data_IF_791026494867
#
_entry.id   IF_791026494867
#
_cell.length_a   1.000
_cell.length_b   1.000
_cell.length_c   1.000
_cell.angle_alpha   90.00
_cell.angle_beta   90.00
_cell.angle_gamma   90.00
#
_symmetry.space_group_name_H-M   'P 1'
#
loop_
_entity.id
_entity.type
_entity.pdbx_description
1 polymer ?
#
# COMPACT_ATOMS: atom_id res chain seq x y z
N UNK A 1 -30.54 47.62 28.53
CA UNK A 1 -29.81 46.45 28.54
C UNK A 1 -29.26 45.68 27.32
N UNK A 2 -31.11 45.36 26.33
CA UNK A 2 -31.31 44.65 25.02
C UNK A 2 -30.17 45.47 24.01
N UNK A 3 -29.96 46.85 23.87
CA UNK A 3 -28.82 47.49 22.89
C UNK A 3 -27.78 47.40 23.16
N UNK A 4 -26.67 46.48 24.54
CA UNK A 4 -25.75 45.93 24.67
C UNK A 4 -25.57 45.01 24.21
N UNK A 5 -26.68 43.80 23.96
CA UNK A 5 -26.48 42.24 24.10
C UNK A 5 -26.16 42.20 22.56
N UNK A 6 -27.02 43.05 21.58
CA UNK A 6 -26.91 43.16 20.35
C UNK A 6 -25.66 42.90 19.65
N UNK A 7 -24.93 44.66 20.01
CA UNK A 7 -23.75 44.77 19.43
C UNK A 7 -22.80 43.85 20.16
N UNK A 8 -22.81 43.55 21.68
CA UNK A 8 -21.62 42.29 21.95
C UNK A 8 -21.77 40.93 20.79
N UNK A 9 -23.22 40.45 20.28
CA UNK A 9 -23.06 39.67 19.45
C UNK A 9 -22.46 39.48 17.86
N UNK A 10 -22.82 40.90 17.62
CA UNK A 10 -22.40 41.27 15.97
C UNK A 10 -20.63 41.09 16.15
N UNK A 11 -20.14 42.34 17.27
CA UNK A 11 -18.80 41.94 17.58
C UNK A 11 -18.19 40.31 17.37
N UNK A 12 -18.68 39.74 18.24
CA UNK A 12 -18.15 38.89 18.25
C UNK A 12 -18.46 37.78 17.13
N UNK A 13 -19.69 37.96 16.42
CA UNK A 13 -19.85 37.26 15.03
C UNK A 13 -18.97 37.81 14.06
N UNK A 14 -18.23 38.66 14.34
CA UNK A 14 -17.34 39.48 13.28
C UNK A 14 -15.64 39.36 13.26
N UNK A 15 -15.85 38.97 14.91
CA UNK A 15 -14.20 38.41 15.36
C UNK A 15 -14.14 36.95 14.95
N UNK A 16 -15.17 35.69 14.94
CA UNK A 16 -15.20 34.52 14.75
C UNK A 16 -15.14 34.61 13.47
N UNK A 17 -15.73 35.59 12.37
CA UNK A 17 -15.46 35.21 10.90
C UNK A 17 -14.24 35.68 10.09
N UNK A 18 -13.81 37.03 11.45
CA UNK A 18 -12.05 37.24 10.84
C UNK A 18 -10.94 35.88 10.97
N UNK A 19 -11.27 35.00 12.20
CA UNK A 19 -11.16 33.81 13.01
C UNK A 19 -10.60 33.00 11.54
N UNK A 20 -11.93 32.43 11.18
CA UNK A 20 -12.02 31.67 10.10
C UNK A 20 -11.55 32.17 8.49
N UNK A 21 -11.72 33.38 8.58
CA UNK A 21 -10.85 33.41 7.31
C UNK A 21 -9.22 33.59 7.30
N UNK A 22 -8.88 33.83 8.50
CA UNK A 22 -7.50 33.49 8.54
C UNK A 22 -6.87 32.18 8.63
N UNK A 23 -7.70 31.06 9.01
CA UNK A 23 -7.22 30.12 9.35
C UNK A 23 -7.87 29.49 8.05
N UNK A 24 -8.67 29.66 7.03
CA UNK A 24 -8.82 28.98 5.83
C UNK A 24 -7.54 29.46 4.88
N UNK A 25 -7.20 30.54 5.43
CA UNK A 25 -5.66 31.40 4.33
C UNK A 25 -4.84 30.68 4.60
N UNK A 26 -4.42 30.29 5.82
CA UNK A 26 -2.97 29.51 6.13
C UNK A 26 -3.36 28.03 5.89
N UNK A 27 -4.64 27.64 5.95
CA UNK A 27 -4.91 26.09 5.29
C UNK A 27 -3.90 26.04 3.66
N UNK A 28 -5.07 26.99 2.81
CA UNK A 28 -4.81 27.55 1.75
C UNK A 28 -3.41 27.67 1.31
N UNK A 29 -2.46 28.49 2.07
CA UNK A 29 -0.84 28.99 2.01
C UNK A 29 -0.57 27.39 2.20
N UNK A 30 -0.42 26.53 3.00
CA UNK A 30 0.31 25.08 3.51
C UNK A 30 -0.21 24.06 2.24
N UNK A 31 -1.10 24.50 1.62
CA UNK A 31 -1.70 23.40 0.83
C UNK A 31 -0.90 23.64 -0.83
N UNK A 32 -0.68 24.81 -0.86
CA UNK A 32 -0.19 25.66 -2.36
C UNK A 32 1.39 25.86 -1.83
N UNK A 33 1.73 25.31 -0.51
CA UNK A 33 3.31 25.18 -0.38
C UNK A 33 3.72 23.62 -0.87
N UNK A 34 2.91 22.76 -0.07
CA UNK A 34 2.71 21.56 -0.59
C UNK A 34 3.11 21.42 -2.37
N UNK A 35 2.14 21.77 -2.95
CA UNK A 35 2.01 21.81 -4.15
C UNK A 35 3.24 22.16 -4.85
N UNK A 36 4.22 22.95 -4.29
CA UNK A 36 5.56 24.05 -4.72
C UNK A 36 6.47 23.09 -3.67
N UNK A 37 6.20 21.61 -3.39
CA UNK A 37 7.14 20.66 -2.86
C UNK A 37 8.37 21.71 -1.57
N UNK A 38 7.24 22.57 -1.03
CA UNK A 38 7.99 23.89 0.00
C UNK A 38 7.96 23.47 1.14
N UNK A 39 7.90 22.00 2.13
CA UNK A 39 7.56 21.47 2.96
C UNK A 39 7.92 21.82 4.28
N UNK A 40 8.53 22.82 4.25
CA UNK A 40 8.75 23.93 5.96
C UNK A 40 7.87 25.02 5.45
N UNK A 41 8.09 25.43 4.51
CA UNK A 41 6.57 26.12 4.45
C UNK A 41 5.27 26.06 4.79
N UNK A 42 5.17 24.94 4.19
CA UNK A 42 3.74 24.05 4.64
C UNK A 42 3.57 23.41 6.08
N UNK A 43 3.95 23.60 6.48
CA UNK A 43 4.71 22.79 8.15
C UNK A 43 4.09 24.18 8.95
N UNK A 44 4.95 24.88 8.44
CA UNK A 44 4.93 26.19 8.72
C UNK A 44 3.25 27.15 9.15
N UNK A 45 2.88 27.12 8.03
CA UNK A 45 1.55 27.08 7.76
C UNK A 45 0.56 26.76 7.77
N UNK A 46 0.21 25.07 8.34
CA UNK A 46 -0.44 24.32 9.30
C UNK A 46 -0.37 24.58 10.83
N UNK A 47 0.50 24.46 10.76
CA UNK A 47 0.91 25.27 12.53
C UNK A 47 0.45 26.26 12.52
N UNK A 48 0.23 27.02 12.14
CA UNK A 48 -0.11 28.69 12.27
C UNK A 48 -1.71 28.42 12.37
N UNK A 49 -2.35 27.83 11.41
CA UNK A 49 -3.44 27.28 11.29
C UNK A 49 -3.95 26.95 12.40
N UNK A 50 -3.57 26.06 12.87
CA UNK A 50 -3.83 25.25 14.43
C UNK A 50 -3.58 25.85 15.65
N UNK A 51 -3.22 27.10 15.20
CA UNK A 51 -2.75 27.76 16.68
C UNK A 51 -3.97 28.79 16.52
N UNK A 52 -4.15 29.34 15.46
CA UNK A 52 -5.24 30.48 15.17
C UNK A 52 -6.51 29.71 15.77
N UNK A 53 -7.16 28.32 15.32
CA UNK A 53 -7.91 27.85 15.67
C UNK A 53 -7.86 26.75 16.15
N UNK A 54 -7.07 26.48 17.71
CA UNK A 54 -7.07 25.32 18.07
C UNK A 54 -7.52 23.87 18.28
N UNK A 55 -9.22 24.23 17.97
CA UNK A 55 -10.91 23.54 18.37
C UNK A 55 -11.20 23.06 16.91
N UNK A 56 -10.55 23.48 16.17
CA UNK A 56 -10.61 23.93 14.67
C UNK A 56 -11.01 21.99 14.18
N UNK A 57 -12.38 21.31 13.77
CA UNK A 57 -12.72 20.45 13.25
C UNK A 57 -11.54 20.41 12.52
N UNK A 58 -11.23 20.57 11.54
CA UNK A 58 -10.55 20.49 10.48
C UNK A 58 -8.60 20.08 10.84
N UNK A 59 -8.71 20.10 12.47
CA UNK A 59 -7.40 20.34 12.66
C UNK A 59 -6.89 18.73 12.30
N UNK A 60 -7.61 17.44 12.44
CA UNK A 60 -7.24 16.71 12.67
C UNK A 60 -6.92 16.30 10.74
N UNK A 61 -7.25 16.56 9.94
CA UNK A 61 -6.62 16.62 8.71
C UNK A 61 -5.27 17.14 8.46
N UNK A 62 -5.09 18.36 9.02
CA UNK A 62 -3.73 18.96 9.08
C UNK A 62 -2.73 18.46 9.85
N UNK A 63 -2.91 17.60 11.17
CA UNK A 63 -2.31 16.79 11.52
C UNK A 63 -1.55 15.36 10.52
N UNK A 64 -2.51 15.25 9.65
CA UNK A 64 -2.33 14.35 8.30
C UNK A 64 -0.95 14.61 7.37
N UNK A 65 -1.47 15.83 6.95
CA UNK A 65 -0.52 16.63 6.27
C UNK A 65 1.07 16.88 6.95
N UNK A 66 0.52 17.25 8.49
CA UNK A 66 2.25 17.52 8.67
C UNK A 66 2.96 15.96 9.12
N UNK A 67 1.57 14.59 9.22
CA UNK A 67 2.23 13.23 9.08
C UNK A 67 3.06 12.97 8.07
N UNK A 68 2.32 13.39 6.55
CA UNK A 68 3.16 13.00 5.19
C UNK A 68 4.49 14.00 5.32
N UNK A 69 4.68 15.66 5.73
CA UNK A 69 5.48 16.30 5.66
C UNK A 69 7.05 15.48 6.34
N UNK A 70 6.37 15.24 7.38
CA UNK A 70 7.29 14.53 8.36
C UNK A 70 8.37 12.85 7.77
N UNK A 71 7.55 12.47 6.92
CA UNK A 71 7.59 11.05 6.42
C UNK A 71 8.16 11.35 5.47
N UNK A 72 7.93 12.44 4.77
CA UNK A 72 9.08 13.35 3.45
C UNK A 72 10.38 14.04 3.51
N UNK A 73 10.13 14.31 4.84
CA UNK A 73 11.44 14.49 5.76
C UNK A 73 12.74 13.27 6.07
N UNK A 74 12.26 11.91 5.96
CA UNK A 74 12.56 10.58 6.56
C UNK A 74 12.04 10.54 8.69
N UNK A 75 11.66 11.56 9.09
CA UNK A 75 11.59 11.32 10.47
C UNK A 75 10.10 10.58 10.77
N UNK A 76 10.21 9.66 10.60
CA UNK A 76 9.29 8.82 10.84
C UNK A 76 8.29 8.88 12.23
N UNK A 77 9.55 8.58 13.19
CA UNK A 77 8.93 9.23 14.82
C UNK A 77 7.65 9.76 15.03
N UNK A 78 8.44 11.47 14.35
CA UNK A 78 7.47 12.39 14.32
C UNK A 78 5.97 12.37 13.59
N UNK A 79 6.14 11.37 12.20
CA UNK A 79 4.79 11.24 11.17
C UNK A 79 3.96 10.50 12.25
N UNK A 80 4.36 9.59 12.97
CA UNK A 80 3.65 8.55 14.12
C UNK A 80 3.07 9.45 15.53
N UNK A 81 3.29 10.29 15.88
CA UNK A 81 3.17 11.31 16.59
C UNK A 81 1.99 12.33 16.25
N UNK A 82 2.21 12.97 14.60
CA UNK A 82 1.76 13.81 14.15
C UNK A 82 0.21 12.75 13.73
N UNK A 83 0.06 11.71 13.21
CA UNK A 83 -1.35 10.88 12.79
C UNK A 83 -1.84 10.16 14.24
N UNK A 84 -0.94 10.12 15.01
CA UNK A 84 -1.88 9.67 16.30
C UNK A 84 -2.36 10.90 17.18
N UNK A 85 -1.93 12.10 16.93
CA UNK A 85 -2.78 13.43 17.21
C UNK A 85 -3.61 13.70 16.69
N UNK A 86 -3.71 13.89 15.61
CA UNK A 86 -4.86 13.79 14.34
C UNK A 86 -6.25 12.55 14.85
N UNK A 87 -5.40 11.35 15.14
CA UNK A 87 -6.72 10.29 15.81
C UNK A 87 -7.14 10.67 16.88
N UNK A 88 -6.50 11.11 17.94
CA UNK A 88 -6.90 11.87 19.07
C UNK A 88 -8.30 12.59 19.02
N UNK A 89 -7.74 14.01 18.03
CA UNK A 89 -8.92 14.87 17.49
C UNK A 89 -10.02 13.92 16.73
N UNK A 90 -9.84 13.09 16.01
CA UNK A 90 -11.06 11.82 15.19
C UNK A 90 -10.83 10.63 14.76
N UNK A 91 -11.48 10.28 16.23
CA UNK A 91 -10.89 8.77 16.24
C UNK A 91 -11.35 7.50 14.94
N UNK A 92 -12.35 8.21 14.33
CA UNK A 92 -13.00 7.59 13.36
C UNK A 92 -12.33 7.81 11.90
N UNK A 93 -11.63 8.52 12.07
CA UNK A 93 -10.55 9.01 10.59
C UNK A 93 -10.23 7.65 10.09
N UNK A 94 -10.33 7.19 9.00
CA UNK A 94 -10.00 6.29 8.30
C UNK A 94 -8.50 6.50 7.06
N UNK A 95 -8.54 7.98 6.83
CA UNK A 95 -7.45 8.58 6.29
C UNK A 95 -5.96 8.13 6.86
N UNK A 96 -6.66 8.85 8.17
CA UNK A 96 -5.63 8.82 9.39
C UNK A 96 -4.77 7.46 9.41
N UNK A 97 -5.88 6.88 9.46
CA UNK A 97 -5.58 5.23 10.19
C UNK A 97 -4.66 4.75 8.85
N UNK A 98 -5.31 5.36 7.44
CA UNK A 98 -4.56 4.09 6.38
C UNK A 98 -3.07 4.57 6.81
N UNK A 99 -2.57 6.11 6.68
CA UNK A 99 -1.81 6.71 6.63
C UNK A 99 -0.75 6.15 7.85
N UNK A 100 -1.07 6.38 9.39
CA UNK A 100 -0.46 5.38 10.17
C UNK A 100 -0.24 4.30 9.99
N UNK A 101 -0.88 3.20 9.56
CA UNK A 101 -1.26 1.59 9.15
C UNK A 101 -0.15 1.94 7.92
N UNK A 102 0.05 2.48 7.01
CA UNK A 102 0.95 2.22 6.24
C UNK A 102 2.56 2.28 6.44
N UNK A 103 2.62 3.48 7.76
CA UNK A 103 3.66 4.16 8.39
C UNK A 103 4.19 2.87 8.74
N UNK A 104 3.42 2.55 9.69
CA UNK A 104 4.17 1.17 10.59
C UNK A 104 4.70 -0.08 9.45
N UNK A 105 3.42 -0.33 8.98
CA UNK A 105 3.88 -1.42 7.98
C UNK A 105 5.52 -1.60 6.95
N UNK A 106 5.91 -0.26 6.69
CA UNK A 106 7.22 0.15 6.39
C UNK A 106 8.66 0.50 7.15
N UNK A 107 7.97 0.69 8.74
CA UNK A 107 8.90 0.65 9.84
C UNK A 107 9.26 -0.90 10.46
N UNK A 108 8.21 -1.79 9.36
CA UNK A 108 8.53 -3.65 10.19
C UNK A 108 7.48 -3.94 11.06
N UNK A 109 6.88 -2.72 11.43
CA UNK A 109 5.90 -3.27 12.43
C UNK A 109 4.15 -3.35 12.38
N UNK A 110 4.89 -4.77 11.42
CA UNK A 110 3.42 -5.33 11.37
C UNK A 110 2.08 -5.36 11.77
N UNK A 111 2.53 -6.33 12.95
CA UNK A 111 1.35 -6.11 14.62
C UNK A 111 0.33 -4.80 14.13
N UNK A 112 1.37 -3.62 14.66
CA UNK A 112 0.56 -2.46 14.58
C UNK A 112 -0.41 -1.86 13.22
N UNK A 113 0.41 -1.83 12.16
CA UNK A 113 -0.49 -1.78 10.96
C UNK A 113 -1.47 -2.72 10.74
N UNK A 114 -0.99 -4.43 11.16
CA UNK A 114 -2.52 -5.13 11.17
C UNK A 114 -3.54 -4.44 11.93
N UNK A 115 -3.40 -4.11 12.97
CA UNK A 115 -4.56 -3.21 14.25
C UNK A 115 -4.94 -2.37 13.45
N UNK A 116 -4.37 -1.03 12.71
CA UNK A 116 -5.03 -0.27 12.26
C UNK A 116 -5.88 -0.56 11.38
N UNK A 117 -5.28 -1.47 10.68
CA UNK A 117 -6.10 -2.09 9.06
C UNK A 117 -7.45 -2.33 9.87
N UNK A 118 -7.55 -3.24 10.71
CA UNK A 118 -8.31 -3.89 11.60
C UNK A 118 -9.76 -2.89 11.41
N UNK A 119 -9.17 -1.43 12.54
CA UNK A 119 -10.07 -0.64 12.96
C UNK A 119 -10.57 -0.17 11.13
N UNK A 120 -9.86 -0.15 10.50
CA UNK A 120 -10.63 0.52 8.67
C UNK A 120 -11.76 -0.55 8.56
N UNK A 121 -11.78 -1.76 8.90
CA UNK A 121 -12.25 -2.40 8.21
C UNK A 121 -13.54 -2.80 8.95
N UNK A 122 -13.74 -2.46 10.66
CA UNK A 122 -14.50 -2.27 11.15
C UNK A 122 -15.23 -0.90 10.65
N UNK A 123 -14.93 0.43 10.30
CA UNK A 123 -15.48 1.55 10.19
C UNK A 123 -15.84 0.97 8.58
N UNK A 124 -15.58 0.61 7.85
CA UNK A 124 -15.63 0.41 6.48
C UNK A 124 -15.23 -1.18 6.09
N UNK A 125 -16.10 -2.10 6.27
CA UNK A 125 -15.88 -3.12 5.42
C UNK A 125 -15.46 -3.83 4.63
N UNK A 126 -15.64 -3.50 3.87
CA UNK A 126 -15.17 -3.15 1.98
C UNK A 126 -14.17 -2.25 2.01
N UNK A 127 -13.60 -1.52 2.50
CA UNK A 127 -12.07 -1.47 2.39
C UNK A 127 -10.74 -2.10 1.64
N UNK A 128 -11.07 -1.69 0.42
CA UNK A 128 -9.93 -2.50 -0.29
C UNK A 128 -8.68 -2.50 0.03
N UNK A 129 -8.31 -0.92 0.31
CA UNK A 129 -6.85 -1.40 0.73
C UNK A 129 -6.12 -1.98 2.10
N UNK A 130 -7.42 -1.39 3.23
CA UNK A 130 -7.13 -2.17 4.28
C UNK A 130 -7.36 -3.80 3.84
N UNK A 131 -7.98 -4.26 3.57
CA UNK A 131 -7.95 -5.74 3.37
C UNK A 131 -6.76 -6.41 2.75
N UNK A 132 -6.60 -5.74 2.00
CA UNK A 132 -5.56 -5.98 0.85
C UNK A 132 -4.00 -6.11 2.22
N UNK A 133 -3.95 -5.03 2.15
CA UNK A 133 -2.92 -4.92 3.03
C UNK A 133 -2.52 -5.69 4.26
N UNK A 134 -3.90 -5.77 5.24
CA UNK A 134 -4.06 -6.26 5.93
C UNK A 134 -3.77 -8.73 5.52
N UNK A 135 -4.37 -8.49 4.37
CA UNK A 135 -4.47 -9.83 3.75
C UNK A 135 -2.53 -10.13 3.84
N UNK A 136 -1.82 -9.47 3.31
CA UNK A 136 -0.65 -9.39 2.81
C UNK A 136 0.21 -9.94 4.33
N UNK A 137 -0.03 -8.41 5.13
CA UNK A 137 0.70 -9.04 6.37
C UNK A 137 0.22 -9.92 7.57
N UNK A 138 -0.90 -10.54 7.45
CA UNK A 138 -1.25 -11.92 7.62
C UNK A 138 -0.69 -12.94 7.11
N UNK A 139 -0.72 -13.18 5.65
CA UNK A 139 -0.14 -14.26 5.12
C UNK A 139 1.72 -14.18 5.63
N UNK A 140 2.54 -13.07 5.41
CA UNK A 140 3.69 -12.77 6.22
C UNK A 140 3.57 -13.28 7.55
N UNK A 141 2.55 -13.19 8.13
CA UNK A 141 2.81 -13.54 9.88
C UNK A 141 2.63 -14.94 9.88
N UNK A 142 2.14 -15.83 8.83
CA UNK A 142 1.66 -17.20 8.52
C UNK A 142 0.42 -17.57 8.95
N UNK A 143 -0.55 -16.47 9.05
CA UNK A 143 -1.80 -16.61 9.65
C UNK A 143 -2.65 -16.55 7.94
N UNK A 144 -2.72 -17.67 7.65
CA UNK A 144 -3.33 -17.91 6.34
C UNK A 144 -4.53 -17.95 6.14
N UNK A 145 -5.39 -18.29 7.53
CA UNK A 145 -6.78 -18.45 7.35
C UNK A 145 -7.09 -16.80 7.53
N UNK A 146 -6.94 -16.07 8.41
CA UNK A 146 -7.16 -14.64 8.62
C UNK A 146 -6.93 -13.67 6.88
N UNK A 147 -5.92 -14.15 6.46
CA UNK A 147 -5.31 -14.01 4.98
C UNK A 147 -6.55 -14.12 3.70
N UNK A 148 -6.41 -15.31 3.92
CA UNK A 148 -7.90 -15.82 3.10
C UNK A 148 -9.52 -15.03 3.26
N UNK A 149 -9.52 -15.09 4.43
CA UNK A 149 -10.98 -14.22 4.99
C UNK A 149 -11.19 -12.86 4.29
N UNK A 150 -10.24 -12.35 4.15
CA UNK A 150 -9.82 -10.85 4.20
C UNK A 150 -9.80 -10.75 2.18
N UNK A 151 -9.01 -11.45 1.59
CA UNK A 151 -9.49 -11.82 0.02
C UNK A 151 -10.92 -12.20 -0.56
N UNK A 152 -11.23 -13.10 -0.15
CA UNK A 152 -12.60 -13.54 -0.13
C UNK A 152 -13.62 -12.42 0.10
N UNK A 153 -13.63 -11.56 1.59
CA UNK A 153 -13.97 -10.42 1.32
C UNK A 153 -13.72 -9.11 0.38
N UNK A 154 -12.64 -8.86 -0.01
CA UNK A 154 -12.26 -8.50 -1.24
C UNK A 154 -13.27 -9.06 -2.59
N UNK A 155 -13.42 -10.48 -2.78
CA UNK A 155 -13.77 -10.91 -4.00
C UNK A 155 -15.52 -10.93 -3.75
N UNK A 156 -15.80 -10.80 -2.37
CA UNK A 156 -17.43 -10.54 -2.83
C UNK A 156 -17.80 -8.87 -3.11
N UNK A 157 -16.73 -7.95 -3.00
CA UNK A 157 -17.48 -6.83 -3.31
C UNK A 157 -17.08 -6.91 -4.72
N UNK A 158 -15.77 -6.75 -4.93
CA UNK A 158 -15.40 -6.90 -6.51
C UNK A 158 -14.64 -8.73 -6.91
N UNK A 159 -15.19 -9.24 -7.47
CA UNK A 159 -15.35 -10.11 -7.86
C UNK A 159 -14.05 -10.43 -8.85
N UNK A 160 -13.61 -9.57 -9.42
CA UNK A 160 -12.50 -9.80 -10.52
C UNK A 160 -11.24 -9.22 -9.97
N UNK A 161 -11.31 -8.72 -8.95
CA UNK A 161 -10.43 -8.41 -8.37
C UNK A 161 -8.94 -9.00 -8.35
N UNK A 162 -8.10 -8.26 -9.04
CA UNK A 162 -6.74 -9.22 -9.51
C UNK A 162 -5.86 -9.39 -8.55
N UNK A 163 -5.95 -8.26 -7.35
CA UNK A 163 -5.34 -8.67 -6.43
C UNK A 163 -5.35 -9.97 -5.31
N UNK A 164 -6.84 -9.68 -5.16
CA UNK A 164 -7.34 -10.69 -4.45
C UNK A 164 -7.41 -11.96 -4.89
N UNK A 165 -7.40 -12.87 -6.48
CA UNK A 165 -7.91 -13.49 -6.96
C UNK A 165 -6.15 -13.99 -7.05
N UNK A 166 -5.26 -13.53 -7.36
CA UNK A 166 -3.59 -13.60 -6.93
C UNK A 166 -3.28 -13.90 -5.58
N UNK A 167 -3.65 -13.40 -4.23
CA UNK A 167 -3.23 -13.60 -3.06
C UNK A 167 -3.86 -15.01 -2.34
N UNK A 168 -5.42 -14.65 -3.03
CA UNK A 168 -5.99 -16.38 -2.96
C UNK A 168 -4.99 -17.76 -3.05
N UNK A 169 -4.40 -17.62 -4.62
CA UNK A 169 -3.98 -18.66 -5.18
C UNK A 169 -2.53 -18.90 -3.91
N UNK A 170 -2.14 -17.83 -3.74
CA UNK A 170 -0.47 -18.07 -3.32
C UNK A 170 -1.17 -17.86 -1.77
N UNK A 171 -1.54 -17.72 -1.13
CA UNK A 171 -2.29 -18.32 0.18
C UNK A 171 -2.53 -19.49 0.45
N UNK A 172 -3.17 -20.16 -0.48
CA UNK A 172 -3.15 -21.37 -0.80
C UNK A 172 -2.69 -22.33 -0.59
N UNK A 173 -1.52 -21.88 -1.88
CA UNK A 173 -0.63 -22.67 -1.91
C UNK A 173 0.71 -22.93 -1.09
N UNK A 174 0.53 -21.78 -0.07
CA UNK A 174 1.69 -21.88 0.90
C UNK A 174 0.94 -22.28 2.70
N UNK A 175 -0.50 -22.27 2.32
CA UNK A 175 -0.94 -23.14 3.78
C UNK A 175 -1.28 -24.46 3.63
N UNK A 176 -0.34 -25.15 2.56
CA UNK A 176 -0.77 -26.46 2.48
C UNK A 176 -1.77 -27.39 1.47
N UNK A 177 -2.71 -26.20 0.75
CA UNK A 177 -3.67 -26.64 -0.47
C UNK A 177 -2.88 -26.64 -1.88
N UNK A 178 -1.62 -26.71 -2.37
CA UNK A 178 -1.40 -26.64 -3.14
C UNK A 178 -1.96 -27.37 -4.71
N UNK A 179 -2.64 -28.37 -4.39
CA UNK A 179 -3.72 -28.90 -5.77
C UNK A 179 -5.05 -27.41 -5.88
N UNK A 180 -5.47 -27.03 -4.71
CA UNK A 180 -6.27 -26.14 -4.66
C UNK A 180 -6.06 -25.13 -5.72
N UNK A 181 -4.48 -24.15 -5.13
CA UNK A 181 -4.25 -23.22 -5.91
C UNK A 181 -3.66 -23.53 -7.28
N UNK A 182 -3.29 -24.84 -7.78
CA UNK A 182 -2.85 -24.87 -9.17
C UNK A 182 -4.24 -24.96 -10.10
N UNK A 183 -5.04 -25.66 -9.07
CA UNK A 183 -6.28 -25.49 -9.60
C UNK A 183 -7.18 -24.20 -10.26
N UNK A 184 -6.97 -23.56 -9.29
CA UNK A 184 -7.38 -21.81 -9.13
C UNK A 184 -6.50 -20.83 -10.05
N UNK A 185 -5.20 -20.81 -10.18
CA UNK A 185 -4.42 -20.65 -11.02
C UNK A 185 -4.92 -20.52 -12.79
N UNK A 186 -4.80 -22.13 -12.59
CA UNK A 186 -5.51 -22.64 -14.33
C UNK A 186 -6.76 -22.35 -14.56
N UNK A 187 -7.47 -22.12 -14.15
CA UNK A 187 -9.06 -21.58 -14.15
C UNK A 187 -8.65 -19.87 -13.98
N UNK A 188 -8.06 -19.02 -13.53
CA UNK A 188 -7.54 -17.46 -13.94
C UNK A 188 -6.81 -17.44 -15.35
N UNK A 189 -5.79 -18.37 -15.36
CA UNK A 189 -5.26 -18.30 -17.29
C UNK A 189 -6.29 -19.11 -18.07
N UNK A 190 -7.49 -19.86 -17.81
CA UNK A 190 -8.38 -20.07 -19.26
C UNK A 190 -9.26 -18.96 -19.22
N UNK A 191 -9.91 -18.22 -17.72
CA UNK A 191 -10.66 -16.97 -18.15
C UNK A 191 -9.79 -16.14 -19.13
N UNK A 192 -8.13 -15.98 -18.32
CA UNK A 192 -7.40 -14.63 -18.97
C UNK A 192 -6.59 -15.16 -19.72
N UNK A 193 -6.35 -15.58 -20.67
CA UNK A 193 -5.16 -16.18 -21.45
C UNK A 193 -4.35 -15.58 -21.81
N UNK A 194 -4.23 -14.22 -21.94
CA UNK A 194 -3.38 -13.20 -21.88
C UNK A 194 -2.16 -12.30 -20.98
N UNK A 195 -2.84 -12.80 -19.21
CA UNK A 195 -2.46 -12.17 -18.20
C UNK A 195 -1.01 -12.82 -17.99
N UNK A 196 0.06 -12.39 -18.55
CA UNK A 196 1.30 -12.60 -18.21
C UNK A 196 1.54 -13.30 -16.58
N UNK A 197 1.27 -12.74 -15.81
CA UNK A 197 1.35 -12.53 -14.24
C UNK A 197 0.96 -14.05 -13.74
N UNK A 198 -0.18 -14.50 -14.33
CA UNK A 198 -0.24 -15.49 -14.11
C UNK A 198 0.14 -16.78 -14.12
N UNK A 199 0.62 -17.11 -15.81
CA UNK A 199 1.18 -17.76 -15.88
C UNK A 199 3.06 -17.60 -15.31
N UNK A 200 3.37 -17.01 -15.24
CA UNK A 200 5.00 -16.43 -13.88
C UNK A 200 4.25 -16.83 -12.62
N UNK A 201 3.37 -16.97 -12.14
CA UNK A 201 2.77 -17.02 -10.53
C UNK A 201 2.70 -18.66 -10.85
N UNK A 202 1.98 -19.29 -11.85
CA UNK A 202 1.78 -21.32 -11.94
C UNK A 202 3.75 -21.20 -12.32
N UNK A 203 3.83 -20.71 -13.21
CA UNK A 203 5.61 -21.32 -13.13
C UNK A 203 6.25 -21.64 -12.40
N UNK A 204 6.11 -20.40 -11.01
CA UNK A 204 6.96 -19.87 -9.73
C UNK A 204 5.97 -21.42 -8.72
N UNK A 205 5.38 -21.72 -8.95
CA UNK A 205 4.31 -23.22 -8.33
C UNK A 205 5.37 -24.20 -8.73
N UNK A 206 4.92 -24.50 -9.92
CA UNK A 206 5.70 -25.71 -10.28
C UNK A 206 6.92 -25.96 -10.10
N UNK A 207 8.15 -24.54 -10.11
CA UNK A 207 9.37 -24.27 -9.74
C UNK A 207 9.83 -25.22 -8.56
N UNK A 208 8.51 -24.41 -7.50
CA UNK A 208 8.47 -25.28 -6.20
C UNK A 208 8.83 -26.72 -6.14
N UNK A 209 7.68 -27.06 -7.15
CA UNK A 209 7.32 -28.38 -6.95
C UNK A 209 8.45 -29.30 -7.96
N UNK A 210 9.77 -28.41 -8.71
CA UNK A 210 10.39 -29.48 -8.96
C UNK A 210 10.02 -29.71 -10.47
N UNK A 211 8.94 -29.35 -10.97
CA UNK A 211 8.32 -29.42 -12.50
C UNK A 211 9.16 -28.60 -13.74
N UNK A 212 10.46 -28.43 -13.69
CA UNK A 212 11.12 -27.99 -14.26
C UNK A 212 10.56 -27.35 -15.66
N UNK A 213 9.86 -28.31 -16.63
CA UNK A 213 9.96 -28.09 -17.80
C UNK A 213 8.32 -27.14 -17.81
N UNK A 214 7.80 -27.72 -17.07
CA UNK A 214 6.47 -27.03 -17.23
C UNK A 214 6.76 -25.65 -16.77
N UNK A 215 7.53 -25.41 -15.66
CA UNK A 215 7.66 -23.83 -15.12
C UNK A 215 8.38 -22.91 -15.95
N UNK A 216 9.06 -23.73 -17.13
CA UNK A 216 10.18 -23.12 -18.35
C UNK A 216 9.18 -22.86 -19.43
N UNK A 217 8.01 -23.29 -19.69
CA UNK A 217 6.74 -23.22 -20.45
C UNK A 217 6.17 -22.11 -20.15
N UNK A 218 6.00 -22.11 -18.63
CA UNK A 218 4.77 -20.78 -17.98
C UNK A 218 5.53 -19.61 -18.19
N UNK A 219 7.09 -19.26 -17.74
CA UNK A 219 7.76 -18.30 -17.49
C UNK A 219 7.76 -17.99 -19.29
N UNK A 220 8.55 -18.47 -19.55
CA UNK A 220 8.58 -18.37 -21.30
C UNK A 220 7.00 -17.45 -21.58
N UNK A 221 6.03 -18.50 -21.67
CA UNK A 221 4.41 -17.85 -22.33
C UNK A 221 4.45 -16.31 -21.22
N UNK A 222 4.89 -16.45 -19.98
CA UNK A 222 4.74 -14.81 -19.45
C UNK A 222 5.61 -13.73 -20.43
N UNK A 223 6.93 -13.87 -20.46
CA UNK A 223 7.89 -13.40 -21.16
C UNK A 223 7.45 -12.97 -22.76
N UNK A 224 6.96 -14.01 -23.54
CA UNK A 224 5.86 -13.96 -24.55
C UNK A 224 5.18 -13.12 -24.76
N UNK A 225 4.11 -12.86 -23.46
CA UNK A 225 3.25 -11.80 -23.40
C UNK A 225 3.64 -10.46 -22.92
N UNK A 226 4.52 -10.28 -21.97
CA UNK A 226 4.77 -9.13 -21.40
C UNK A 226 6.35 -9.05 -21.04
N UNK A 227 7.50 -8.47 -22.26
CA UNK A 227 8.42 -8.85 -22.81
C UNK A 227 9.66 -7.92 -22.26
N UNK A 228 9.04 -7.00 -21.50
CA UNK A 228 8.75 -5.40 -20.65
C UNK A 228 9.32 -5.71 -19.27
N UNK A 229 8.71 -7.11 -18.82
CA UNK A 229 8.74 -7.17 -17.53
C UNK A 229 9.99 -7.84 -17.19
N UNK A 230 11.14 -7.30 -16.24
CA UNK A 230 12.06 -7.68 -15.72
C UNK A 230 12.09 -8.96 -14.51
N UNK A 231 10.96 -9.10 -13.94
CA UNK A 231 10.71 -9.70 -12.83
C UNK A 231 10.85 -11.67 -13.54
N UNK A 232 10.22 -11.21 -14.86
CA UNK A 232 10.02 -13.16 -15.71
C UNK A 232 11.25 -13.20 -16.06
N UNK A 233 12.53 -12.39 -16.43
CA UNK A 233 13.65 -13.33 -16.65
C UNK A 233 14.13 -13.23 -15.56
N UNK A 234 14.06 -12.87 -14.58
CA UNK A 234 14.61 -13.36 -13.02
C UNK A 234 14.24 -14.91 -12.80
N UNK A 235 12.88 -14.63 -12.75
CA UNK A 235 12.79 -15.71 -12.20
C UNK A 235 12.66 -16.95 -12.96
N UNK A 236 12.65 -16.74 -14.87
CA UNK A 236 13.22 -17.51 -15.61
C UNK A 236 15.25 -17.94 -15.14
N UNK A 237 15.69 -16.96 -14.82
CA UNK A 237 17.38 -17.27 -14.96
C UNK A 237 17.49 -18.28 -13.45
N UNK A 238 16.37 -17.65 -12.50
CA UNK A 238 16.54 -18.13 -11.21
C UNK A 238 16.03 -19.89 -11.71
N UNK A 239 15.16 -20.17 -12.16
CA UNK A 239 15.11 -21.92 -13.03
C UNK A 239 16.08 -22.53 -13.71
N UNK A 240 16.68 -21.59 -14.45
CA UNK A 240 18.00 -22.29 -15.38
C UNK A 240 18.63 -22.47 -14.40
N UNK A 241 19.20 -21.71 -13.25
CA UNK A 241 20.32 -22.45 -12.24
C UNK A 241 19.92 -23.61 -11.57
N UNK A 242 18.98 -23.34 -11.01
CA UNK A 242 17.96 -24.95 -10.51
C UNK A 242 18.47 -26.08 -11.43
N UNK A 243 18.15 -25.89 -12.80
CA UNK A 243 18.53 -26.57 -13.75
C UNK A 243 20.03 -26.92 -14.74
N UNK A 244 20.96 -26.23 -13.83
CA UNK A 244 22.37 -26.18 -13.78
C UNK A 244 22.40 -25.41 -15.41
N UNK A 245 21.29 -24.75 -16.11
CA UNK A 245 21.70 -24.10 -17.37
C UNK A 245 22.81 -22.90 -17.45
N UNK A 246 23.54 -22.97 -16.50
CA UNK A 246 24.03 -21.40 -16.50
C UNK A 246 24.02 -20.40 -17.82
N UNK A 247 24.37 -20.78 -18.42
CA UNK A 247 24.72 -20.04 -20.23
C UNK A 247 23.04 -19.16 -19.84
N UNK A 248 22.30 -20.13 -19.74
CA UNK A 248 20.88 -19.43 -20.10
C UNK A 248 20.04 -18.54 -19.19
N UNK A 249 20.81 -18.89 -17.89
CA UNK A 249 20.31 -18.14 -16.86
C UNK A 249 21.35 -16.55 -16.81
N UNK A 250 22.93 -16.60 -17.70
CA UNK A 250 23.30 -15.34 -17.19
C UNK A 250 22.78 -14.71 -18.89
N UNK A 251 22.04 -15.16 -19.83
CA UNK A 251 21.48 -14.15 -20.61
C UNK A 251 20.13 -13.60 -20.92
N UNK A 252 18.84 -14.36 -19.54
CA UNK A 252 18.17 -13.74 -18.56
C UNK A 252 18.82 -12.46 -17.96
N UNK A 253 19.83 -12.97 -16.87
CA UNK A 253 19.80 -11.93 -15.99
C UNK A 253 20.38 -10.68 -16.51
N UNK A 254 20.97 -10.67 -17.82
CA UNK A 254 21.18 -9.43 -18.37
C UNK A 254 20.48 -8.70 -18.99
N UNK A 255 19.16 -9.73 -19.69
CA UNK A 255 18.06 -9.10 -19.69
C UNK A 255 17.18 -8.09 -19.08
N UNK A 256 17.37 -8.59 -17.67
CA UNK A 256 16.39 -8.33 -16.59
C UNK A 256 17.34 -6.60 -16.61
N UNK A 257 18.45 -7.04 -16.27
CA UNK A 257 19.14 -5.21 -16.04
C UNK A 257 19.28 -4.62 -17.21
N UNK A 258 18.92 -5.07 -18.44
CA UNK A 258 18.43 -4.26 -19.28
C UNK A 258 16.92 -3.39 -19.32
N UNK A 259 16.42 -4.09 -18.99
CA UNK A 259 15.17 -3.90 -18.14
C UNK A 259 14.88 -2.81 -16.79
N UNK A 260 15.93 -3.16 -16.48
CA UNK A 260 16.33 -1.92 -15.31
C UNK A 260 16.27 -2.77 -13.82
N UNK A 261 16.44 -3.81 -13.60
CA UNK A 261 16.55 -4.74 -12.74
C UNK A 261 18.57 -4.48 -11.92
N UNK A 262 18.48 -4.17 -10.45
CA UNK A 262 19.97 -4.27 -10.36
C UNK A 262 20.77 -4.89 -10.56
N UNK A 263 21.78 -4.25 -11.23
CA UNK A 263 22.86 -5.28 -11.84
C UNK A 263 23.63 -5.87 -10.55
N UNK A 264 23.49 -5.57 -9.42
CA UNK A 264 23.98 -6.52 -8.37
C UNK A 264 23.29 -7.49 -7.88
N UNK A 265 22.55 -7.21 -7.67
CA UNK A 265 21.49 -8.40 -7.38
C UNK A 265 21.41 -9.94 -8.29
N UNK A 266 21.70 -9.31 -9.93
CA UNK A 266 21.64 -10.01 -11.17
C UNK A 266 23.45 -10.65 -10.77
N UNK A 267 24.24 -9.94 -10.48
CA UNK A 267 25.29 -10.42 -10.32
C UNK A 267 25.65 -11.35 -9.22
N UNK A 268 25.04 -11.46 -8.11
CA UNK A 268 24.66 -12.02 -7.05
C UNK A 268 24.05 -12.89 -7.35
N UNK A 269 23.08 -13.39 -8.03
CA UNK A 269 22.26 -14.76 -8.61
C UNK A 269 23.13 -15.34 -9.29
N UNK A 270 24.01 -14.88 -9.72
CA UNK A 270 25.06 -15.98 -10.88
C UNK A 270 25.98 -16.73 -10.03
N UNK A 271 26.56 -16.40 -8.60
CA UNK A 271 27.38 -16.84 -7.78
C UNK A 271 27.19 -18.26 -7.16
#
# INVERSE_FOLDING_TARGET
>A
MRRYVCVFFFLLAGLLARGQEAYTDLVRQGMDALAMDSLSQAEASFRAAMSKEPTHHGNSELFRYLGRIKERQEKNSEALEMYTSGLNLSPNNVELRLDRAALYYRMGNQARAASDYSDVIDLQSTNMEALQMRAHIRASMHDYKGARADYETMLVAEPHNESALVGLVLVNDRSGRPREAMEQISALISVYPRRALFYAIRGGMEQRRKQYEQALADLTQAIELEPSCADYYVSRATLYLEMRKRRLARADTQMAVRLGADPREMASLLK
#
